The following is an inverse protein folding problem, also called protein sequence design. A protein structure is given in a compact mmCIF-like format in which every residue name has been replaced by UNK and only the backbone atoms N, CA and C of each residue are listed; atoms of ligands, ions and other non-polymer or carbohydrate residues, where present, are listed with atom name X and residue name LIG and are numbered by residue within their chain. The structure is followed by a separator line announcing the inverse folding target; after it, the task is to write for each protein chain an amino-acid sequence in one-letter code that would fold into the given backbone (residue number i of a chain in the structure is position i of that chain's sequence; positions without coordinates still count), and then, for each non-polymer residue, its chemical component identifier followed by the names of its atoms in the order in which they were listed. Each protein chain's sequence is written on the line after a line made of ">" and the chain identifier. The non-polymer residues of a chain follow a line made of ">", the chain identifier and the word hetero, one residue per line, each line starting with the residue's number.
data_IF_218280461327
#
_entry.id   IF_218280461327
#
_cell.length_a   1.000
_cell.length_b   1.000
_cell.length_c   1.000
_cell.angle_alpha   90.00
_cell.angle_beta   90.00
_cell.angle_gamma   90.00
#
_symmetry.space_group_name_H-M   'P 1'
#
loop_
_entity.id
_entity.type
_entity.pdbx_description
1 polymer ?
#
# COMPACT_ATOMS: atom_id res chain seq x y z
N UNK A 1 17.96 -12.67 3.16
CA UNK A 1 17.96 -12.48 1.71
C UNK A 1 17.29 -11.42 1.26
N UNK A 2 17.39 -11.02 0.05
CA UNK A 2 16.95 -10.11 -0.79
C UNK A 2 15.34 -10.08 -0.68
N UNK A 3 14.52 -9.37 -0.79
CA UNK A 3 13.01 -9.51 -0.49
C UNK A 3 12.67 -10.00 -2.01
N UNK A 4 12.85 -9.86 -3.25
CA UNK A 4 12.61 -10.32 -4.25
C UNK A 4 12.70 -11.97 -4.62
N UNK A 5 13.83 -12.45 -3.59
CA UNK A 5 14.18 -13.77 -3.71
C UNK A 5 12.93 -14.39 -2.26
N UNK A 6 13.13 -13.83 -1.66
CA UNK A 6 12.20 -13.88 -0.30
C UNK A 6 10.80 -14.59 -0.76
N UNK A 7 9.93 -13.71 -1.65
CA UNK A 7 8.93 -13.44 -1.69
C UNK A 7 8.38 -14.37 -3.11
N UNK A 8 9.53 -14.72 -4.04
CA UNK A 8 9.48 -15.05 -5.16
C UNK A 8 8.51 -14.08 -6.07
N UNK A 9 8.86 -12.62 -5.68
CA UNK A 9 8.51 -11.26 -6.15
C UNK A 9 9.06 -11.57 -8.32
N UNK A 10 8.45 -11.48 -8.74
CA UNK A 10 9.13 -11.52 -9.97
C UNK A 10 8.92 -10.38 -10.85
N UNK A 11 8.27 -9.21 -10.24
CA UNK A 11 8.58 -8.00 -11.23
C UNK A 11 9.34 -6.89 -10.65
N UNK A 12 9.63 -6.03 -11.75
CA UNK A 12 10.34 -5.29 -11.82
C UNK A 12 10.37 -4.10 -10.25
N UNK A 13 10.80 -4.04 -9.16
CA UNK A 13 11.14 -3.16 -8.24
C UNK A 13 11.94 -1.70 -8.17
N UNK A 14 11.43 -0.56 -7.85
CA UNK A 14 12.69 0.70 -7.82
C UNK A 14 12.78 0.72 -6.92
N UNK A 15 13.84 1.82 -6.11
CA UNK A 15 14.11 2.08 -4.99
C UNK A 15 14.10 3.81 -5.36
N UNK A 16 13.94 4.43 -4.50
CA UNK A 16 14.07 6.32 -4.90
C UNK A 16 14.53 6.57 -3.46
N UNK A 17 15.81 6.28 -2.86
CA UNK A 17 16.65 6.86 -2.00
C UNK A 17 16.55 8.04 -1.17
N UNK A 18 16.82 8.90 -2.36
CA UNK A 18 16.21 10.26 -2.25
C UNK A 18 14.74 10.92 -1.99
N UNK A 19 13.61 10.25 -2.38
CA UNK A 19 12.43 10.62 -2.33
C UNK A 19 12.04 11.64 -2.99
N UNK A 20 12.84 11.35 -4.55
CA UNK A 20 12.64 12.34 -5.59
C UNK A 20 11.31 12.32 -6.08
N UNK A 21 10.95 11.12 -6.54
CA UNK A 21 9.52 11.18 -6.97
C UNK A 21 8.78 10.53 -6.14
N UNK A 22 8.43 10.65 -4.80
CA UNK A 22 7.57 10.94 -3.54
C UNK A 22 7.40 11.97 -3.30
N UNK A 23 8.29 13.25 -3.51
CA UNK A 23 8.30 14.64 -3.50
C UNK A 23 7.56 15.48 -4.72
N UNK A 24 8.28 14.67 -5.84
CA UNK A 24 7.34 15.15 -7.10
C UNK A 24 5.89 14.85 -7.31
N UNK A 25 5.58 13.42 -6.56
CA UNK A 25 4.33 13.42 -7.03
C UNK A 25 3.42 14.28 -5.64
N UNK A 26 4.31 14.86 -5.06
CA UNK A 26 3.30 15.44 -3.62
C UNK A 26 2.92 14.93 -2.43
N UNK A 27 3.53 13.51 -2.06
CA UNK A 27 3.01 12.41 -1.30
C UNK A 27 3.60 13.04 -0.14
N UNK A 28 2.81 13.01 0.86
CA UNK A 28 2.46 13.18 2.21
C UNK A 28 2.98 12.47 3.54
N UNK A 29 3.49 13.05 4.30
CA UNK A 29 3.98 12.50 5.77
C UNK A 29 2.19 12.35 6.91
N UNK A 30 1.79 11.55 7.28
CA UNK A 30 0.75 11.97 8.11
C UNK A 30 -0.48 11.63 7.68
N UNK A 31 -1.74 11.96 8.41
CA UNK A 31 -2.84 11.86 7.96
C UNK A 31 -3.62 13.10 7.37
N UNK A 32 -3.75 13.20 6.23
CA UNK A 32 -4.31 14.54 6.15
C UNK A 32 -5.96 14.78 6.30
N UNK A 33 -6.22 15.03 7.61
CA UNK A 33 -7.30 16.48 8.16
C UNK A 33 -8.44 15.33 8.69
N UNK A 34 -9.07 15.58 9.86
CA UNK A 34 -9.81 14.87 10.64
C UNK A 34 -11.25 14.45 9.97
N UNK A 35 -11.34 13.95 8.92
CA UNK A 35 -12.45 13.29 8.40
C UNK A 35 -12.34 11.48 8.94
N UNK A 36 -13.29 11.53 9.44
CA UNK A 36 -13.29 10.00 9.71
C UNK A 36 -14.14 9.30 8.87
N UNK A 37 -13.49 8.74 7.73
CA UNK A 37 -14.18 8.19 6.51
C UNK A 37 -14.39 6.85 7.09
N UNK A 38 -15.77 6.77 7.67
CA UNK A 38 -16.38 5.47 7.56
C UNK A 38 -16.49 4.47 6.75
N UNK A 39 -15.39 3.78 6.19
CA UNK A 39 -15.51 2.99 5.53
C UNK A 39 -16.72 1.95 5.40
N UNK A 40 -17.60 1.37 4.76
CA UNK A 40 -18.72 0.59 4.44
C UNK A 40 -18.40 -0.65 4.95
N UNK A 41 -16.91 -1.07 4.94
CA UNK A 41 -16.40 -2.47 4.29
C UNK A 41 -15.42 -2.92 5.82
N UNK A 42 -15.53 -1.53 6.52
CA UNK A 42 -14.62 -2.00 7.93
C UNK A 42 -15.22 -1.56 9.17
N UNK A 43 -15.40 -2.49 9.67
CA UNK A 43 -16.22 -2.60 11.05
C UNK A 43 -14.94 -2.21 12.08
N UNK A 44 -15.49 -1.24 12.55
CA UNK A 44 -14.36 -0.57 13.56
C UNK A 44 -13.71 -0.85 15.10
N UNK A 45 -14.03 -2.04 15.07
CA UNK A 45 -13.07 -3.44 15.99
C UNK A 45 -12.07 -3.47 14.98
N UNK A 46 -12.34 -3.81 13.83
CA UNK A 46 -10.80 -4.81 13.05
C UNK A 46 -9.85 -3.73 12.70
N UNK A 47 -10.07 -2.46 13.13
CA UNK A 47 -9.06 -1.08 12.38
C UNK A 47 -7.86 -1.32 14.08
N UNK A 48 -8.84 -1.55 15.15
CA UNK A 48 -7.94 -1.34 16.10
C UNK A 48 -7.40 -2.87 16.26
N UNK A 49 -8.04 -3.62 15.90
CA UNK A 49 -6.97 -5.02 16.49
C UNK A 49 -5.81 -5.06 14.94
N UNK A 50 -6.21 -4.89 13.57
CA UNK A 50 -4.92 -4.04 13.19
C UNK A 50 -3.94 -3.60 12.98
N UNK A 51 -4.18 -2.13 13.48
CA UNK A 51 -3.26 -1.27 14.38
C UNK A 51 -2.56 -1.63 15.31
N UNK A 52 -3.25 -2.36 16.33
CA UNK A 52 -2.50 -3.60 17.34
C UNK A 52 -1.15 -4.44 16.73
N UNK A 53 -2.00 -5.14 15.56
CA UNK A 53 -1.45 -6.07 15.16
C UNK A 53 0.10 -5.70 14.48
N UNK A 54 -0.02 -4.65 13.30
CA UNK A 54 1.38 -4.16 12.86
C UNK A 54 2.11 -2.98 14.00
N UNK A 55 1.51 -2.97 14.65
CA UNK A 55 2.20 -1.86 16.31
C UNK A 55 3.10 -3.10 16.13
N UNK A 56 2.48 -4.27 16.85
CA UNK A 56 3.17 -5.73 17.41
C UNK A 56 4.32 -5.92 16.48
N UNK A 57 4.16 -6.11 15.29
CA UNK A 57 4.71 -6.51 14.05
C UNK A 57 6.23 -5.15 14.11
N UNK A 58 5.72 -4.06 14.23
CA UNK A 58 7.11 -2.57 14.05
C UNK A 58 7.59 -2.73 15.42
N UNK A 59 6.90 -3.52 16.15
CA UNK A 59 7.72 -3.54 17.86
C UNK A 59 8.57 -4.79 18.10
N UNK A 60 8.37 -5.59 16.96
CA UNK A 60 8.56 -7.13 17.20
C UNK A 60 10.34 -7.26 17.22
N UNK A 61 11.19 -7.98 17.58
CA UNK A 61 12.41 -8.23 16.86
C UNK A 61 12.51 -9.05 15.74
N UNK A 62 11.19 -9.30 14.70
CA UNK A 62 11.24 -10.01 14.18
C UNK A 62 11.40 -8.97 12.74
N UNK A 63 10.59 -8.47 12.77
CA UNK A 63 10.66 -6.99 11.84
C UNK A 63 11.61 -5.54 12.22
N UNK A 64 12.71 -5.83 11.60
CA UNK A 64 13.23 -4.32 11.93
C UNK A 64 12.42 -3.74 10.85
N UNK A 65 11.83 -3.20 11.11
CA UNK A 65 11.01 -1.73 10.63
C UNK A 65 11.57 -0.66 9.88
N UNK A 66 12.46 -0.51 9.20
CA UNK A 66 13.16 0.45 8.37
C UNK A 66 12.63 1.18 7.73
N UNK A 67 12.13 1.19 7.74
CA UNK A 67 10.70 2.38 6.66
C UNK A 67 9.95 3.75 7.92
N UNK A 68 9.70 5.03 7.43
CA UNK A 68 9.04 5.64 8.08
C UNK A 68 7.61 5.23 8.16
N UNK A 69 6.91 4.94 9.21
CA UNK A 69 5.23 4.60 9.42
C UNK A 69 4.25 6.07 9.11
N UNK A 70 4.69 7.36 9.05
CA UNK A 70 3.93 8.26 8.89
C UNK A 70 4.17 8.59 7.24
N UNK A 71 4.86 7.97 6.53
CA UNK A 71 5.14 8.18 5.09
C UNK A 71 3.99 7.55 4.24
N UNK A 72 2.82 8.10 3.64
CA UNK A 72 2.06 7.65 2.78
C UNK A 72 2.61 7.17 1.53
N UNK A 73 1.61 6.32 1.07
CA UNK A 73 1.78 5.90 -0.54
C UNK A 73 0.86 6.11 -1.56
N UNK A 74 0.52 5.23 -2.66
CA UNK A 74 -0.45 5.78 -3.60
C UNK A 74 -0.10 4.59 -4.68
N UNK A 75 -1.19 4.47 -5.86
CA UNK A 75 -1.40 4.40 -7.33
C UNK A 75 -1.29 4.76 -7.91
N UNK A 76 -0.15 4.39 -9.10
CA UNK A 76 -0.24 5.02 -9.87
C UNK A 76 -0.97 4.14 -11.14
N UNK A 77 -1.12 4.72 -12.83
CA UNK A 77 -1.42 3.54 -14.30
C UNK A 77 -0.62 4.72 -14.99
N UNK A 78 0.45 4.37 -15.52
CA UNK A 78 0.76 5.30 -16.72
C UNK A 78 0.44 4.47 -17.89
N UNK A 79 0.56 5.24 -18.80
CA UNK A 79 -0.03 4.86 -20.34
C UNK A 79 1.72 5.06 -20.81
N UNK A 80 1.22 5.05 -22.36
CA UNK A 80 2.31 5.37 -23.25
C UNK A 80 2.82 6.79 -23.85
N UNK A 81 3.30 7.42 -23.67
CA UNK A 81 3.97 8.69 -24.51
C UNK A 81 4.28 9.69 -22.87
N UNK A 82 4.42 9.55 -21.87
CA UNK A 82 4.63 9.84 -20.55
C UNK A 82 2.90 10.99 -20.05
N UNK A 83 2.20 9.65 -20.26
CA UNK A 83 0.65 10.04 -19.87
C UNK A 83 0.42 9.10 -18.48
N UNK A 84 -0.37 9.87 -17.52
CA UNK A 84 -0.99 9.23 -16.25
C UNK A 84 -2.24 9.38 -16.36
N UNK A 85 -2.65 8.16 -16.73
CA UNK A 85 -3.88 7.41 -16.97
C UNK A 85 -4.75 7.32 -15.64
N UNK A 86 -4.08 7.28 -14.61
CA UNK A 86 -4.83 7.29 -13.19
C UNK A 86 -3.70 7.42 -12.08
N UNK A 87 -4.20 8.49 -10.79
CA UNK A 87 -3.31 8.67 -9.49
C UNK A 87 -4.31 8.41 -8.53
N UNK A 88 -3.98 7.76 -7.87
CA UNK A 88 -4.60 8.22 -5.98
C UNK A 88 -3.34 8.33 -5.67
N UNK A 89 -3.12 9.46 -4.45
CA UNK A 89 -2.56 9.62 -3.72
C UNK A 89 -3.11 9.37 -2.25
N UNK A 90 -2.38 8.53 -1.18
CA UNK A 90 -2.69 7.93 -0.37
C UNK A 90 -3.39 9.52 1.09
N UNK A 91 -4.87 9.21 1.50
CA UNK A 91 -4.85 10.40 2.61
C UNK A 91 -4.52 9.94 3.71
N UNK A 92 -4.79 8.63 3.92
CA UNK A 92 -4.49 8.39 5.54
C UNK A 92 -4.04 6.61 5.33
N UNK A 93 -4.18 6.22 6.46
CA UNK A 93 -3.43 4.33 5.86
C UNK A 93 -4.51 3.38 5.94
N UNK A 94 -5.71 3.85 5.35
CA UNK A 94 -6.83 3.06 4.87
C UNK A 94 -7.34 3.64 3.62
N UNK A 95 -7.03 4.91 3.34
CA UNK A 95 -7.53 5.12 1.78
C UNK A 95 -6.81 4.77 0.82
N UNK A 96 -6.15 3.67 0.68
CA UNK A 96 -5.94 2.92 0.16
C UNK A 96 -6.50 2.39 -1.15
N UNK A 97 -6.49 2.43 -2.72
CA UNK A 97 -7.32 2.14 -3.66
C UNK A 97 -7.08 0.44 -3.86
N UNK A 98 -8.52 0.18 -4.06
CA UNK A 98 -8.51 -1.47 -3.86
C UNK A 98 -7.98 -1.47 -5.08
N UNK A 99 -7.28 -2.62 -4.97
CA UNK A 99 -6.36 -3.63 -6.07
C UNK A 99 -7.16 -3.44 -7.04
N UNK A 100 -8.62 -4.32 -7.12
CA UNK A 100 -9.48 -4.50 -8.52
C UNK A 100 -10.12 -3.50 -9.15
N UNK A 101 -9.89 -2.52 -8.34
CA UNK A 101 -10.34 -1.24 -8.91
C UNK A 101 -9.25 -0.57 -10.26
N UNK A 102 -7.50 -0.87 -9.42
CA UNK A 102 -6.65 -0.39 -10.19
C UNK A 102 -6.61 -1.41 -11.43
N UNK A 103 -6.68 -2.94 -11.10
CA UNK A 103 -6.36 -3.34 -12.52
C UNK A 103 -7.77 -3.53 -13.42
N UNK A 104 -9.16 -3.10 -12.98
CA UNK A 104 -9.68 -2.50 -14.03
C UNK A 104 -9.78 -1.26 -14.86
N UNK A 105 -8.81 -0.43 -14.14
CA UNK A 105 -8.98 1.05 -14.81
C UNK A 105 -7.69 0.94 -16.08
N UNK A 106 -7.00 -0.44 -15.51
CA UNK A 106 -5.49 -0.97 -16.37
C UNK A 106 -6.23 -1.44 -17.35
N UNK A 107 -7.23 -1.95 -17.57
CA UNK A 107 -7.86 -3.00 -18.08
C UNK A 107 -7.36 -4.50 -18.56
N UNK A 108 -7.04 -4.76 -17.22
CA UNK A 108 -6.49 -5.87 -16.76
C UNK A 108 -7.38 -7.43 -15.71
N UNK A 109 -7.48 -8.30 -15.53
CA UNK A 109 -8.43 -9.31 -15.30
C UNK A 109 -8.21 -8.76 -13.80
N UNK A 110 -9.02 -8.77 -13.14
CA UNK A 110 -9.05 -8.92 -11.68
C UNK A 110 -8.61 -10.21 -10.98
N UNK A 111 -8.10 -9.97 -9.73
CA UNK A 111 -8.43 -11.18 -8.88
C UNK A 111 -9.31 -11.22 -8.11
N UNK A 112 -9.79 -12.71 -7.71
CA UNK A 112 -10.73 -13.07 -6.47
C UNK A 112 -10.16 -14.02 -5.29
N UNK A 113 -10.29 -12.78 -4.49
CA UNK A 113 -10.10 -12.79 -2.93
C UNK A 113 -10.53 -14.34 -2.25
N UNK A 114 -11.72 -14.64 -2.49
CA UNK A 114 -12.89 -15.00 -2.07
C UNK A 114 -12.60 -16.23 -1.35
N UNK A 115 -11.63 -16.86 -1.93
CA UNK A 115 -11.14 -18.13 -1.94
C UNK A 115 -9.65 -18.99 -1.46
N UNK A 116 -8.74 -18.02 -0.98
CA UNK A 116 -6.92 -18.39 -0.76
C UNK A 116 -6.61 -17.31 0.56
N UNK A 117 -6.91 -18.03 1.66
CA UNK A 117 -5.77 -16.95 2.39
C UNK A 117 -4.71 -17.96 2.13
N UNK A 118 -3.36 -17.34 1.27
CA UNK A 118 -2.34 -17.84 0.98
C UNK A 118 -1.41 -17.58 2.49
N UNK A 119 -1.39 -17.70 3.41
CA UNK A 119 -0.57 -17.37 4.69
C UNK A 119 1.12 -18.14 3.77
N UNK A 120 1.75 -16.91 3.72
CA UNK A 120 3.04 -17.20 3.83
C UNK A 120 3.19 -17.49 5.01
N UNK A 121 3.87 -17.94 5.30
CA UNK A 121 4.57 -18.40 6.90
C UNK A 121 5.95 -17.70 6.35
N UNK A 122 6.41 -16.65 6.88
CA UNK A 122 7.99 -16.77 6.53
C UNK A 122 8.78 -16.81 7.61
#
# INVERSE_FOLDING_TARGET
>A
QPFCSLTGYTHEMYVDPQREIYRTLGMKRGEGSNVSVRSPHVKSNMLLGSIRSVWRAMTGPAFDFQGDPAQQGGALILGPGNEVHFLHLDKNRLDHVPINTVLQLAGVKTVDFTNKLQIIDI
#
